data_IF_066172722676
#
_entry.id   IF_066172722676
#
_cell.length_a   1.000
_cell.length_b   1.000
_cell.length_c   1.000
_cell.angle_alpha   90.00
_cell.angle_beta   90.00
_cell.angle_gamma   90.00
#
_symmetry.space_group_name_H-M   'P 1'
#
loop_
_entity.id
_entity.type
_entity.pdbx_description
1 polymer ?
#
# COMPACT_ATOMS: atom_id res chain seq x y z
N UNK A 1 -5.38 -0.94 5.47
CA UNK A 1 -5.12 -2.02 4.17
C UNK A 1 -7.00 -1.85 3.56
N UNK A 2 -8.04 -2.97 4.41
CA UNK A 2 -9.37 -2.69 3.45
C UNK A 2 -9.69 -1.78 2.64
N UNK A 3 -9.82 -0.39 3.61
CA UNK A 3 -10.26 0.94 3.07
C UNK A 3 -9.33 1.82 1.90
N UNK A 4 -7.97 1.52 2.11
CA UNK A 4 -6.85 1.68 1.24
C UNK A 4 -6.91 0.95 -0.14
N UNK A 5 -7.03 -0.25 -0.42
CA UNK A 5 -8.02 -1.05 -1.56
C UNK A 5 -9.15 -0.65 -1.94
N UNK A 6 -9.48 0.00 -1.07
CA UNK A 6 -11.37 0.43 -1.86
C UNK A 6 -11.06 1.66 -2.34
N UNK A 7 -10.02 2.55 -1.30
CA UNK A 7 -10.03 3.50 -1.91
C UNK A 7 -9.39 3.62 -3.30
N UNK A 8 -8.03 2.66 -3.35
CA UNK A 8 -7.32 2.69 -4.48
C UNK A 8 -8.01 2.63 -5.66
N UNK A 9 -9.54 1.56 -5.72
CA UNK A 9 -10.16 0.94 -6.31
C UNK A 9 -11.23 2.24 -7.21
N UNK A 10 -11.73 2.99 -6.19
CA UNK A 10 -12.41 3.86 -6.41
C UNK A 10 -11.70 5.17 -6.82
N UNK A 11 -10.51 5.81 -6.76
CA UNK A 11 -10.08 6.41 -7.50
C UNK A 11 -9.82 6.15 -8.90
N UNK A 12 -9.36 5.14 -9.09
CA UNK A 12 -8.90 4.42 -10.29
C UNK A 12 -7.85 5.70 -11.51
N UNK A 13 -6.58 6.07 -10.37
CA UNK A 13 -6.06 6.80 -10.66
C UNK A 13 -4.49 6.27 -10.87
N UNK A 14 -4.11 6.86 -11.76
CA UNK A 14 -3.00 6.43 -12.41
C UNK A 14 -1.97 6.34 -11.77
N UNK A 15 -0.31 5.89 -11.41
CA UNK A 15 0.58 5.32 -10.83
C UNK A 15 0.21 5.82 -9.09
N UNK A 16 -0.99 5.79 -8.43
CA UNK A 16 -1.31 5.57 -7.40
C UNK A 16 -1.13 4.91 -6.62
N UNK A 17 -1.03 3.40 -6.76
CA UNK A 17 -0.84 1.87 -6.51
C UNK A 17 0.34 2.21 -4.96
N UNK A 18 1.62 2.67 -4.81
CA UNK A 18 2.17 2.51 -3.96
C UNK A 18 1.99 4.03 -3.19
N UNK A 19 1.03 4.96 -3.25
CA UNK A 19 0.45 5.88 -2.39
C UNK A 19 -0.54 4.88 -1.47
N UNK A 20 -1.36 4.37 -2.10
CA UNK A 20 -2.29 3.44 -1.43
C UNK A 20 -1.82 1.88 -0.63
N UNK A 21 -0.24 1.37 -1.19
CA UNK A 21 0.32 0.69 -0.20
C UNK A 21 0.66 1.25 0.98
N UNK A 22 1.32 2.72 0.75
CA UNK A 22 2.16 2.90 1.64
C UNK A 22 0.95 4.03 3.25
N UNK A 23 0.08 4.32 2.62
CA UNK A 23 -1.41 4.83 3.25
C UNK A 23 -2.00 3.68 4.48
N UNK A 24 -2.22 2.56 3.21
CA UNK A 24 -2.85 1.45 4.03
C UNK A 24 -2.05 0.68 5.12
N UNK A 25 -0.78 0.43 5.11
CA UNK A 25 0.32 0.05 5.85
C UNK A 25 0.01 1.01 6.90
N UNK A 26 0.61 2.14 6.78
CA UNK A 26 0.58 3.90 7.54
C UNK A 26 -0.84 3.57 8.57
N UNK A 27 -1.98 3.22 8.13
CA UNK A 27 -2.85 3.55 9.04
C UNK A 27 -3.26 1.93 10.06
N UNK A 28 -2.95 1.16 8.81
CA UNK A 28 -2.61 -0.13 10.57
C UNK A 28 -1.98 -0.37 11.29
N UNK A 29 -0.23 0.18 11.18
CA UNK A 29 0.67 0.65 11.87
C UNK A 29 0.19 1.78 12.60
N UNK A 30 -0.39 2.58 12.97
CA UNK A 30 -0.84 3.40 13.69
C UNK A 30 -1.62 2.47 14.66
N UNK A 31 -2.99 1.54 14.56
CA UNK A 31 -3.36 1.05 15.64
C UNK A 31 -2.50 -0.48 16.45
N UNK A 32 -1.08 0.00 16.56
CA UNK A 32 0.16 -0.22 17.13
C UNK A 32 0.79 -1.47 16.81
N UNK A 33 1.28 -2.53 18.01
CA UNK A 33 2.20 -3.33 17.30
C UNK A 33 1.50 -4.86 16.68
N UNK A 34 0.39 -5.12 16.57
CA UNK A 34 -1.00 -5.92 15.93
C UNK A 34 -1.16 -5.49 14.82
N UNK A 35 -1.49 -4.34 14.75
CA UNK A 35 -2.06 -3.80 13.51
C UNK A 35 -0.33 -3.28 12.41
N UNK A 36 0.50 -3.06 13.27
CA UNK A 36 2.03 -3.29 12.13
C UNK A 36 2.06 -5.00 11.56
N UNK A 37 2.15 -5.71 12.43
CA UNK A 37 1.81 -7.10 11.94
C UNK A 37 0.71 -7.66 11.19
N UNK A 38 -0.25 -7.34 11.56
CA UNK A 38 -1.41 -7.63 10.24
C UNK A 38 -1.27 -6.76 9.16
N UNK A 39 -0.34 -5.77 8.69
CA UNK A 39 -0.24 -4.95 7.60
C UNK A 39 0.83 -5.72 6.79
N UNK A 40 2.03 -6.29 7.76
CA UNK A 40 2.78 -7.14 7.09
C UNK A 40 2.39 -8.32 6.45
N UNK A 41 1.65 -8.86 7.21
CA UNK A 41 1.23 -10.26 7.42
C UNK A 41 0.35 -10.48 5.86
N UNK A 42 -0.82 -9.24 5.88
CA UNK A 42 -1.48 -9.34 4.22
C UNK A 42 -0.67 -8.38 3.30
N UNK A 43 0.70 -7.58 3.50
CA UNK A 43 1.17 -7.13 1.96
C UNK A 43 1.83 -8.29 1.72
N UNK A 44 2.43 -9.33 2.42
CA UNK A 44 3.37 -10.48 1.81
C UNK A 44 2.11 -11.71 1.07
N UNK A 45 0.63 -11.41 1.77
CA UNK A 45 -0.46 -12.47 0.98
C UNK A 45 -0.55 -11.81 -0.52
N UNK A 46 -0.80 -10.36 -0.31
CA UNK A 46 -1.25 -9.55 -1.68
C UNK A 46 -0.07 -9.86 -2.55
N UNK A 47 0.87 -10.33 -2.19
CA UNK A 47 2.15 -10.40 -3.14
C UNK A 47 2.48 -11.35 -3.50
N UNK A 48 2.30 -12.61 -2.94
CA UNK A 48 2.36 -13.62 -3.01
C UNK A 48 1.50 -14.56 -4.43
N UNK A 49 -0.12 -13.89 -4.23
CA UNK A 49 -1.10 -13.98 -4.92
C UNK A 49 -1.00 -13.06 -6.04
N UNK A 50 -0.10 -11.96 -6.20
CA UNK A 50 -0.46 -11.38 -7.34
C UNK A 50 1.05 -12.22 -8.04
N UNK A 51 2.35 -12.71 -7.49
CA UNK A 51 3.14 -13.31 -7.93
C UNK A 51 2.63 -14.46 -9.11
N UNK A 52 1.55 -15.33 -8.57
CA UNK A 52 0.98 -16.33 -8.80
C UNK A 52 0.13 -16.22 -9.76
N UNK A 53 -0.27 -14.73 -9.92
CA UNK A 53 -1.24 -13.99 -11.16
C UNK A 53 -0.15 -14.09 -12.34
N UNK A 54 0.95 -14.23 -12.12
CA UNK A 54 1.96 -13.46 -12.93
C UNK A 54 2.39 -12.18 -13.02
N UNK A 55 2.17 -11.57 -12.07
CA UNK A 55 2.72 -9.86 -11.25
C UNK A 55 4.36 -10.02 -11.85
N UNK A 56 4.69 -8.63 -12.24
CA UNK A 56 5.94 -8.05 -12.92
C UNK A 56 7.02 -8.19 -11.00
N UNK A 57 7.55 -9.25 -10.43
CA UNK A 57 8.60 -8.81 -9.88
C UNK A 57 9.20 -7.55 -9.46
N UNK A 58 9.77 -6.65 -10.15
CA UNK A 58 9.90 -5.26 -10.19
C UNK A 58 8.99 -4.51 -9.36
N UNK A 59 7.58 -4.42 -10.23
CA UNK A 59 6.33 -3.84 -9.64
C UNK A 59 6.22 -4.20 -7.93
N UNK A 60 6.15 -5.55 -8.06
CA UNK A 60 6.27 -6.78 -6.52
C UNK A 60 7.29 -6.06 -5.45
N UNK A 61 8.23 -5.67 -5.85
CA UNK A 61 9.69 -5.57 -5.06
C UNK A 61 9.09 -3.97 -4.42
N UNK A 62 8.59 -2.72 -5.73
CA UNK A 62 8.46 -1.40 -5.10
C UNK A 62 7.21 -1.21 -4.69
N UNK A 63 5.81 -2.35 -4.60
CA UNK A 63 5.02 -2.29 -3.88
C UNK A 63 5.30 -2.70 -2.34
N UNK A 64 6.33 -3.50 -2.08
CA UNK A 64 7.06 -4.09 -0.88
C UNK A 64 7.81 -3.02 -0.20
N UNK A 65 8.08 -2.23 -0.83
CA UNK A 65 9.19 -0.75 -0.54
C UNK A 65 8.08 0.06 0.25
N UNK A 66 6.72 0.87 -0.94
CA UNK A 66 5.69 1.38 -0.50
C UNK A 66 5.11 0.92 0.86
N UNK A 67 5.15 -0.43 1.37
CA UNK A 67 4.22 -0.77 2.28
C UNK A 67 5.15 -0.72 3.14
N UNK A 68 6.54 -0.86 3.65
CA UNK A 68 7.86 -1.06 4.20
C UNK A 68 7.46 0.47 4.67
N UNK A 69 7.65 1.34 4.09
CA UNK A 69 7.76 3.02 4.32
C UNK A 69 6.60 3.26 4.96
N UNK A 70 5.32 2.72 4.81
CA UNK A 70 4.18 3.26 5.59
C UNK A 70 3.99 2.41 6.88
N UNK A 71 4.08 1.11 6.88
CA UNK A 71 4.68 0.82 8.43
C UNK A 71 5.52 0.93 9.09
N UNK A 72 6.39 1.46 8.63
CA UNK A 72 7.72 2.16 9.57
C UNK A 72 7.34 3.24 10.05
N UNK A 73 6.19 4.07 9.76
CA UNK A 73 5.93 5.46 9.90
C UNK A 73 5.71 6.37 8.74
N UNK A 74 6.60 6.34 7.91
CA UNK A 74 6.86 7.09 6.46
C UNK A 74 6.05 7.90 5.89
N UNK A 75 6.05 9.21 5.75
CA UNK A 75 4.48 9.71 5.09
C UNK A 75 4.42 9.40 3.46
N UNK A 76 3.24 8.68 3.30
CA UNK A 76 2.27 8.18 2.22
C UNK A 76 2.67 8.99 1.00
N UNK A 77 2.64 10.22 1.28
CA UNK A 77 2.56 11.50 0.10
C UNK A 77 4.10 11.44 -0.68
N UNK A 78 5.04 10.81 -0.20
CA UNK A 78 6.22 10.32 -0.96
C UNK A 78 5.97 9.88 -2.40
N UNK A 79 4.82 9.01 -2.66
CA UNK A 79 4.59 8.23 -3.37
C UNK A 79 3.04 8.88 -4.40
N UNK A 80 3.12 10.57 -3.53
CA UNK A 80 1.40 10.77 -4.36
C UNK A 80 1.46 11.36 -5.55
N UNK A 81 0.58 10.87 -6.81
CA UNK A 81 0.64 11.01 -8.01
C UNK A 81 0.25 13.00 -8.26
N UNK A 82 0.57 13.41 -8.97
CA UNK A 82 0.18 14.89 -9.19
C UNK A 82 -1.31 14.47 -9.33
N UNK A 83 -1.97 15.13 -8.84
CA UNK A 83 -3.69 15.47 -9.11
C UNK A 83 -4.24 14.55 -8.26
N UNK A 84 -3.94 13.31 -7.51
CA UNK A 84 -5.06 12.90 -6.90
C UNK A 84 -6.04 13.49 -6.00
N UNK A 85 -7.46 12.72 -6.08
CA UNK A 85 -7.97 13.94 -5.17
C UNK A 85 -7.59 14.39 -3.72
N UNK A 86 -7.79 14.85 -3.13
CA UNK A 86 -7.20 15.02 -1.84
C UNK A 86 -8.15 14.30 -0.73
N UNK A 87 -9.07 14.07 -0.91
CA UNK A 87 -10.26 13.01 -0.27
C UNK A 87 -9.56 11.86 -0.14
N UNK A 88 -8.36 11.42 -0.77
CA UNK A 88 -7.80 10.41 -0.81
C UNK A 88 -6.41 10.79 -0.19
#
# INVERSE_FOLDING_TARGET
MVSAYGDMREANWKNSDKYFHARGNLDAAQRGPGGAWAAEVISNARETVDQWRGGDPAASAADQEASKWGRGGGDPNKYRPAGLPSQY
#
